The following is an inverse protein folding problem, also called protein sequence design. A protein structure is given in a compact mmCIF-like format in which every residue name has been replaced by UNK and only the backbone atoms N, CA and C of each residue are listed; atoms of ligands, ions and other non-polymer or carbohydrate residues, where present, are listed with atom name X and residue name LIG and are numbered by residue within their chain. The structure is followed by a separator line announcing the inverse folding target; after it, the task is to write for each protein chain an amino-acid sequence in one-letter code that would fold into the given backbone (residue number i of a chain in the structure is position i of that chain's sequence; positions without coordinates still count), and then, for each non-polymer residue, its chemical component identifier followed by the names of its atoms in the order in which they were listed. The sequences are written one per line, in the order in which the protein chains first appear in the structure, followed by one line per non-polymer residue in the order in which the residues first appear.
data_IF_097429126694
#
_entry.id   IF_097429126694
#
_cell.length_a   1.000
_cell.length_b   1.000
_cell.length_c   1.000
_cell.angle_alpha   90.00
_cell.angle_beta   90.00
_cell.angle_gamma   90.00
#
_symmetry.space_group_name_H-M   'P 1'
#
loop_
_entity.id
_entity.type
_entity.pdbx_description
1 polymer ?
#
# COMPACT_ATOMS: atom_id res chain seq x y z
N UNK A 1 -2.78 4.90 1.08
CA UNK A 1 -1.25 4.01 1.08
C UNK A 1 -1.83 3.08 2.25
N UNK A 2 -2.34 2.00 2.08
CA UNK A 2 -2.48 1.04 3.14
C UNK A 2 -2.31 -0.63 2.98
N UNK A 3 -1.91 -0.95 2.06
CA UNK A 3 -1.67 -2.14 1.29
C UNK A 3 -0.56 -3.15 2.14
N UNK A 4 0.13 -2.83 2.59
CA UNK A 4 1.31 -3.17 3.63
C UNK A 4 0.54 -3.39 4.83
N UNK A 5 0.13 -2.81 5.46
CA UNK A 5 -0.33 -3.01 7.22
C UNK A 5 -1.68 -3.47 6.82
N UNK A 6 -2.82 -3.75 6.24
CA UNK A 6 -3.53 -4.75 5.75
C UNK A 6 -2.99 -6.80 5.83
N UNK A 7 -1.86 -6.26 4.90
CA UNK A 7 -0.73 -7.80 4.61
C UNK A 7 -0.44 -8.35 5.92
N UNK A 8 0.32 -7.41 7.12
CA UNK A 8 0.88 -7.84 8.24
C UNK A 8 -0.34 -7.49 9.36
N UNK A 9 -1.08 -7.56 9.14
CA UNK A 9 -2.74 -7.64 9.67
C UNK A 9 -3.17 -8.69 9.68
N UNK A 10 -3.10 -9.07 8.26
CA UNK A 10 -3.91 -10.60 7.61
C UNK A 10 -2.92 -11.54 8.20
N UNK A 11 -1.54 -11.86 8.02
CA UNK A 11 -1.04 -12.45 7.94
C UNK A 11 -0.61 -12.64 9.81
N UNK A 12 -0.70 -11.68 10.64
CA UNK A 12 -0.87 -11.80 12.30
C UNK A 12 -2.32 -12.31 12.55
N UNK A 13 -3.51 -12.20 12.22
CA UNK A 13 -4.88 -13.22 11.96
C UNK A 13 -4.67 -14.39 11.79
N UNK A 14 -3.94 -14.56 10.54
CA UNK A 14 -4.05 -16.23 9.92
C UNK A 14 -2.91 -16.92 11.10
N UNK A 15 -1.74 -16.52 11.57
CA UNK A 15 -1.01 -17.09 12.32
C UNK A 15 -1.60 -17.10 13.99
N UNK A 16 -2.40 -16.31 14.40
CA UNK A 16 -3.04 -16.33 15.78
C UNK A 16 -4.20 -17.52 15.37
N UNK A 17 -5.05 -17.27 14.39
CA UNK A 17 -6.32 -18.28 14.57
C UNK A 17 -5.29 -19.77 14.69
N UNK A 18 -3.98 -20.14 13.28
CA UNK A 18 -3.48 -21.12 13.18
C UNK A 18 -3.22 -22.04 14.28
N UNK A 19 -2.19 -21.23 15.18
CA UNK A 19 -1.83 -21.42 16.54
C UNK A 19 -2.51 -21.84 17.32
N UNK A 20 -3.84 -21.05 17.59
CA UNK A 20 -5.03 -21.81 18.68
C UNK A 20 -5.57 -23.32 18.13
N UNK A 21 -5.79 -23.30 16.42
CA UNK A 21 -6.61 -24.72 16.25
C UNK A 21 -5.11 -25.88 16.57
N UNK A 22 -3.63 -25.46 16.08
CA UNK A 22 -2.74 -26.32 16.07
C UNK A 22 -2.69 -27.00 17.69
N UNK A 23 -2.36 -25.91 18.80
CA UNK A 23 -3.22 -26.19 20.37
C UNK A 23 -4.09 -27.04 20.79
N UNK A 24 -5.15 -26.59 20.06
CA UNK A 24 -6.73 -27.53 20.45
C UNK A 24 -6.50 -28.34 19.75
N UNK A 25 -5.53 -29.09 18.42
CA UNK A 25 -5.96 -30.04 18.28
C UNK A 25 -4.78 -30.92 18.47
N UNK A 26 -3.78 -30.52 18.83
CA UNK A 26 -3.00 -31.28 20.15
C UNK A 26 -2.67 -30.51 21.31
N UNK A 27 -2.91 -30.82 22.44
CA UNK A 27 -2.44 -30.21 23.24
C UNK A 27 -1.54 -30.84 24.15
N UNK A 28 -0.57 -30.16 24.11
CA UNK A 28 0.82 -30.95 25.21
C UNK A 28 -0.12 -30.99 26.48
N UNK A 29 0.89 -31.77 27.49
CA UNK A 29 0.61 -31.81 28.97
C UNK A 29 1.02 -30.32 29.50
N UNK A 30 0.20 -30.08 30.01
CA UNK A 30 0.86 -28.52 31.05
C UNK A 30 2.00 -28.37 31.75
N UNK A 31 2.53 -29.30 32.15
CA UNK A 31 3.93 -29.80 32.58
C UNK A 31 5.07 -29.56 31.87
N UNK A 32 4.85 -30.30 30.52
CA UNK A 32 5.74 -29.82 29.74
C UNK A 32 5.65 -28.67 29.24
N UNK A 33 4.82 -28.40 28.73
CA UNK A 33 4.11 -26.85 28.53
C UNK A 33 4.66 -25.58 29.48
N UNK A 34 4.77 -25.25 30.73
CA UNK A 34 5.43 -24.94 31.32
C UNK A 34 6.98 -24.77 31.51
N UNK A 35 7.83 -25.50 31.54
CA UNK A 35 8.88 -26.62 31.11
C UNK A 35 9.49 -25.67 29.96
N UNK A 36 8.88 -26.32 29.08
CA UNK A 36 8.84 -25.25 27.10
C UNK A 36 9.65 -24.23 27.32
N UNK A 37 8.66 -23.02 27.88
CA UNK A 37 8.34 -22.12 28.57
C UNK A 37 9.38 -21.15 28.97
N UNK A 38 9.89 -21.58 29.93
CA UNK A 38 10.78 -21.44 30.88
C UNK A 38 11.91 -21.42 30.52
N UNK A 39 12.38 -23.07 29.68
CA UNK A 39 13.66 -22.97 28.78
C UNK A 39 13.35 -22.30 27.46
N UNK A 40 12.36 -21.69 26.66
CA UNK A 40 12.56 -21.36 25.55
C UNK A 40 12.41 -19.69 26.08
N UNK A 41 12.13 -19.03 26.90
CA UNK A 41 11.62 -17.68 27.49
C UNK A 41 13.39 -17.04 27.70
N UNK A 42 14.53 -17.77 28.52
CA UNK A 42 15.53 -17.49 28.90
C UNK A 42 16.20 -18.13 27.86
N UNK A 43 15.80 -18.90 26.75
CA UNK A 43 17.14 -18.99 25.70
C UNK A 43 16.70 -17.63 24.41
N UNK A 44 15.61 -17.67 24.03
CA UNK A 44 14.90 -16.43 23.78
C UNK A 44 15.57 -15.17 24.18
N UNK A 45 15.55 -14.90 25.19
CA UNK A 45 16.51 -13.61 26.06
C UNK A 45 17.28 -12.81 25.39
N UNK A 46 18.33 -14.19 26.10
CA UNK A 46 19.53 -14.58 25.14
C UNK A 46 20.30 -14.54 24.15
N UNK A 47 19.44 -15.04 23.39
CA UNK A 47 19.68 -14.85 21.57
C UNK A 47 19.11 -13.61 21.46
N UNK A 48 17.94 -13.24 21.57
CA UNK A 48 17.48 -11.84 21.43
C UNK A 48 18.41 -10.64 21.41
N UNK A 49 18.97 -10.91 22.91
CA UNK A 49 19.77 -10.01 23.60
C UNK A 49 21.15 -9.31 22.37
N UNK A 50 21.98 -10.98 21.95
CA UNK A 50 22.96 -11.15 20.66
C UNK A 50 22.54 -10.62 19.74
N UNK A 51 21.56 -11.33 19.21
CA UNK A 51 20.88 -11.18 17.60
C UNK A 51 20.18 -9.77 17.37
N UNK A 52 19.94 -9.16 18.10
CA UNK A 52 19.08 -7.47 18.03
C UNK A 52 20.68 -6.38 18.49
N UNK A 53 21.21 -6.63 18.71
CA UNK A 53 22.69 -6.29 18.33
C UNK A 53 23.66 -6.49 17.27
N UNK A 54 23.31 -7.45 16.80
CA UNK A 54 23.89 -7.76 15.19
C UNK A 54 23.14 -7.58 14.43
N UNK A 55 21.67 -7.42 14.76
CA UNK A 55 20.61 -7.07 13.74
C UNK A 55 20.78 -5.49 13.36
N UNK A 56 20.83 -4.59 14.76
CA UNK A 56 20.74 -3.53 14.51
C UNK A 56 21.91 -2.88 14.31
N UNK A 57 23.40 -3.04 13.84
CA UNK A 57 24.68 -3.07 13.33
C UNK A 57 24.33 -3.31 11.78
N UNK A 58 23.58 -4.80 11.27
CA UNK A 58 23.40 -4.93 9.72
C UNK A 58 22.58 -4.68 9.20
N UNK A 59 21.31 -4.10 10.03
CA UNK A 59 19.99 -2.66 9.84
C UNK A 59 20.33 -1.52 9.43
N UNK A 60 21.73 -1.17 9.89
CA UNK A 60 21.81 -0.13 10.16
C UNK A 60 22.71 0.42 9.06
N UNK A 61 23.94 -0.30 8.65
CA UNK A 61 24.23 -0.52 7.24
C UNK A 61 23.31 -0.46 6.24
N UNK A 62 22.85 -1.72 6.01
CA UNK A 62 21.69 -2.34 4.80
C UNK A 62 20.26 -1.14 4.64
N UNK A 63 20.64 -0.04 5.77
CA UNK A 63 19.10 0.41 5.36
C UNK A 63 19.76 2.28 5.16
N UNK A 64 21.45 1.79 5.28
CA UNK A 64 21.98 3.39 4.49
C UNK A 64 22.22 2.59 2.97
N UNK A 65 22.42 1.76 2.63
CA UNK A 65 22.48 1.38 0.90
C UNK A 65 21.05 1.27 0.69
N UNK A 66 19.94 0.74 1.11
CA UNK A 66 18.72 0.65 0.76
C UNK A 66 18.37 2.11 0.85
N UNK A 67 18.12 3.00 1.30
CA UNK A 67 17.91 4.47 1.49
C UNK A 67 18.77 5.26 -0.07
N UNK A 68 19.86 4.90 -0.26
CA UNK A 68 20.40 5.67 -1.51
C UNK A 68 19.95 4.89 -2.42
N UNK A 69 19.30 3.50 -2.77
CA UNK A 69 18.80 2.51 -3.67
C UNK A 69 17.34 3.54 -3.80
N UNK A 70 16.53 3.32 -2.96
CA UNK A 70 15.34 4.05 -2.94
C UNK A 70 15.57 5.38 -2.49
N UNK A 71 16.35 6.44 -2.82
CA UNK A 71 16.41 7.71 -3.32
C UNK A 71 16.91 7.86 -4.80
N UNK A 72 17.75 7.15 -5.28
CA UNK A 72 18.33 7.34 -6.50
C UNK A 72 17.04 6.66 -7.82
N UNK A 73 16.02 5.49 -6.89
CA UNK A 73 14.98 4.99 -7.70
C UNK A 73 13.76 5.77 -7.47
N UNK A 74 13.52 6.78 -6.69
CA UNK A 74 12.47 7.61 -6.61
C UNK A 74 12.84 8.92 -7.21
N UNK A 75 13.80 9.40 -7.55
CA UNK A 75 13.87 10.57 -8.13
C UNK A 75 14.20 10.12 -9.42
N UNK A 76 14.40 9.08 -10.20
CA UNK A 76 14.28 8.34 -11.83
C UNK A 76 12.44 8.12 -11.73
N UNK A 77 11.81 8.09 -11.04
CA UNK A 77 10.61 7.68 -11.09
C UNK A 77 9.68 9.10 -11.29
N UNK A 78 10.50 10.13 -10.18
CA UNK A 78 9.40 11.62 -10.45
C UNK A 78 9.59 11.88 -11.51
N UNK A 79 10.73 12.13 -12.25
CA UNK A 79 11.26 12.52 -13.93
C UNK A 79 10.28 12.39 -14.71
N UNK A 80 10.33 10.23 -15.01
CA UNK A 80 9.03 9.76 -15.63
C UNK A 80 7.70 10.13 -15.03
N UNK A 81 7.24 10.69 -13.81
CA UNK A 81 6.06 10.91 -13.27
C UNK A 81 5.39 12.24 -13.71
N UNK A 82 6.31 13.33 -13.37
CA UNK A 82 5.56 14.59 -13.81
C UNK A 82 5.42 14.78 -15.67
N UNK A 83 6.50 14.26 -16.46
CA UNK A 83 6.15 13.30 -17.54
C UNK A 83 4.90 13.50 -18.08
N UNK A 84 4.40 12.06 -17.32
CA UNK A 84 3.08 11.61 -17.66
C UNK A 84 2.13 12.31 -16.86
N UNK A 85 2.52 12.89 -15.55
CA UNK A 85 1.30 13.94 -15.37
C UNK A 85 0.72 15.14 -16.18
N UNK A 86 2.01 15.80 -17.11
CA UNK A 86 1.82 16.76 -18.07
C UNK A 86 1.01 16.73 -18.83
N UNK A 87 1.50 15.47 -19.87
CA UNK A 87 0.71 14.72 -21.17
C UNK A 87 -0.97 14.11 -20.32
N UNK A 88 -1.04 13.45 -19.63
CA UNK A 88 -2.60 13.46 -18.82
C UNK A 88 -2.95 14.87 -18.71
N UNK A 89 -2.74 15.65 -17.94
CA UNK A 89 -2.92 17.30 -17.84
C UNK A 89 -3.71 18.11 -19.10
N UNK A 90 -2.44 17.75 -20.15
CA UNK A 90 -2.74 18.44 -21.62
C UNK A 90 -3.97 17.83 -22.22
N UNK A 91 -4.14 16.02 -22.45
CA UNK A 91 -4.92 15.43 -22.85
C UNK A 91 -6.42 15.29 -22.18
N UNK A 92 -6.26 15.54 -21.25
CA UNK A 92 -7.72 16.04 -20.02
C UNK A 92 -8.10 17.01 -20.41
N UNK A 93 -7.02 18.51 -20.73
CA UNK A 93 -8.01 19.75 -20.94
C UNK A 93 -8.00 20.07 -22.57
N UNK A 94 -7.74 19.26 -23.37
CA UNK A 94 -8.07 18.93 -24.42
C UNK A 94 -9.48 18.50 -25.30
N UNK A 95 -9.55 17.46 -24.01
CA UNK A 95 -10.78 16.35 -24.14
C UNK A 95 -12.03 17.11 -23.52
N UNK A 96 -11.62 17.65 -22.29
CA UNK A 96 -12.50 19.17 -21.62
C UNK A 96 -13.15 19.71 -22.92
N UNK A 97 -12.41 20.73 -23.77
CA UNK A 97 -12.65 21.94 -24.37
C UNK A 97 -13.63 21.17 -25.74
N UNK A 98 -13.11 19.75 -26.48
CA UNK A 98 -14.14 18.99 -27.46
C UNK A 98 -15.47 19.11 -26.93
N UNK A 99 -15.39 18.71 -25.47
CA UNK A 99 -17.02 18.06 -24.88
C UNK A 99 -17.83 19.67 -24.00
N UNK A 100 -16.95 20.73 -23.96
CA UNK A 100 -17.65 22.27 -24.26
C UNK A 100 -18.18 22.53 -25.60
N UNK A 101 -17.34 22.37 -26.15
CA UNK A 101 -17.53 22.80 -27.72
C UNK A 101 -18.59 21.72 -28.50
N UNK A 102 -19.07 20.83 -27.69
CA UNK A 102 -20.05 19.71 -28.44
C UNK A 102 -21.46 20.10 -27.78
N UNK A 103 -20.83 21.04 -26.39
CA UNK A 103 -22.26 21.13 -25.77
C UNK A 103 -22.73 22.77 -25.91
N UNK A 104 -21.96 23.52 -25.84
CA UNK A 104 -22.13 24.38 -26.62
C UNK A 104 -23.19 24.23 -28.62
N UNK A 105 -22.70 23.94 -29.21
CA UNK A 105 -23.09 22.95 -30.40
C UNK A 105 -24.42 22.61 -29.86
N UNK A 106 -24.83 21.58 -29.02
CA UNK A 106 -25.81 21.25 -28.66
C UNK A 106 -27.01 22.28 -28.37
N UNK A 107 -26.86 23.35 -27.47
CA UNK A 107 -27.11 24.20 -26.92
C UNK A 107 -27.54 25.15 -27.44
N UNK A 108 -26.94 26.06 -28.99
CA UNK A 108 -27.47 26.48 -29.64
C UNK A 108 -28.50 26.02 -30.51
N UNK A 109 -28.61 24.52 -30.96
CA UNK A 109 -29.26 24.04 -31.30
C UNK A 109 -30.18 23.38 -30.73
N UNK A 110 -30.87 23.55 -29.57
CA UNK A 110 -31.26 23.33 -28.94
C UNK A 110 -32.80 24.78 -28.20
N UNK A 111 -31.57 25.85 -28.58
CA UNK A 111 -32.42 27.21 -28.31
C UNK A 111 -32.74 27.26 -29.66
N UNK A 112 -32.52 27.40 -30.85
CA UNK A 112 -32.92 27.41 -32.19
C UNK A 112 -34.05 26.36 -32.37
N UNK A 113 -34.37 25.50 -31.98
CA UNK A 113 -35.40 24.40 -31.76
C UNK A 113 -36.32 24.71 -31.10
N UNK A 114 -36.75 25.49 -30.04
CA UNK A 114 -37.32 26.07 -29.21
C UNK A 114 -37.96 27.55 -29.54
N UNK A 115 -37.39 28.09 -29.88
CA UNK A 115 -37.56 29.24 -30.66
C UNK A 115 -38.64 29.04 -32.36
N UNK A 116 -38.33 28.08 -32.49
CA UNK A 116 -39.32 27.12 -33.62
C UNK A 116 -40.52 26.57 -33.28
N UNK A 117 -40.63 26.45 -31.92
CA UNK A 117 -41.80 25.62 -31.33
C UNK A 117 -42.82 27.08 -30.61
N UNK A 118 -41.67 27.88 -30.13
CA UNK A 118 -42.60 29.10 -29.98
C UNK A 118 -43.36 30.13 -30.96
N UNK A 119 -43.03 29.88 -32.45
CA UNK A 119 -43.59 31.03 -33.11
C UNK A 119 -45.05 30.12 -34.00
N UNK A 120 -45.05 28.95 -33.62
CA UNK A 120 -45.96 27.94 -33.83
C UNK A 120 -47.61 28.02 -33.30
#
# INVERSE_FOLDING_TARGET
MSKSGNTVLGLLAGTAIGALFGILYAPDKGSKTRQRLSEEALAARDKMNSEAHDLKEKVSSSAHDLKEKVNSSLNTKKGTLDEQIESIVTDASHKADDVISSLEKKLAKLKDQNKKYQKS
#
